data_IF_020839225699
#
_entry.id   IF_020839225699
#
_cell.length_a   1.000
_cell.length_b   1.000
_cell.length_c   1.000
_cell.angle_alpha   90.00
_cell.angle_beta   90.00
_cell.angle_gamma   90.00
#
_symmetry.space_group_name_H-M   'P 1'
#
loop_
_entity.id
_entity.type
_entity.pdbx_description
1 polymer ?
#
# COMPACT_ATOMS: atom_id res chain seq x y z
N UNK A 1 -25.75 -44.92 -25.00
CA UNK A 1 -26.72 -43.42 -25.30
C UNK A 1 -26.88 -43.93 -26.37
N UNK A 2 -28.50 -43.34 -26.96
CA UNK A 2 -29.15 -43.06 -28.06
C UNK A 2 -28.31 -41.36 -28.90
N UNK A 3 -28.26 -41.62 -29.67
CA UNK A 3 -27.75 -40.67 -30.85
C UNK A 3 -28.36 -38.96 -29.92
N UNK A 4 -29.77 -39.05 -29.69
CA UNK A 4 -30.61 -38.06 -28.67
C UNK A 4 -29.97 -37.79 -27.42
N UNK A 5 -29.55 -38.54 -26.26
CA UNK A 5 -29.76 -38.60 -25.29
C UNK A 5 -27.75 -37.96 -24.87
N UNK A 6 -27.25 -38.21 -26.78
CA UNK A 6 -25.99 -37.90 -26.56
C UNK A 6 -25.63 -36.27 -26.76
N UNK A 7 -26.83 -35.42 -27.86
CA UNK A 7 -27.11 -34.26 -27.88
C UNK A 7 -27.50 -33.48 -26.62
N UNK A 8 -28.21 -33.89 -25.64
CA UNK A 8 -29.05 -33.39 -24.87
C UNK A 8 -27.73 -33.21 -23.36
N UNK A 9 -26.76 -34.47 -23.15
CA UNK A 9 -25.33 -34.32 -22.85
C UNK A 9 -24.36 -33.23 -23.16
N UNK A 10 -24.60 -33.45 -24.35
CA UNK A 10 -23.29 -32.40 -24.98
C UNK A 10 -23.96 -31.15 -24.33
N UNK A 11 -25.10 -30.42 -24.51
CA UNK A 11 -25.53 -29.42 -24.61
C UNK A 11 -26.10 -28.83 -23.25
N UNK A 12 -25.95 -30.37 -21.71
CA UNK A 12 -26.03 -29.80 -20.92
C UNK A 12 -24.57 -29.72 -20.59
N UNK A 13 -22.72 -30.20 -20.84
CA UNK A 13 -22.33 -30.03 -20.59
C UNK A 13 -21.48 -28.82 -21.30
N UNK A 14 -22.33 -28.36 -22.45
CA UNK A 14 -22.00 -26.55 -23.38
C UNK A 14 -22.22 -26.03 -22.26
N UNK A 15 -23.92 -26.17 -21.55
CA UNK A 15 -24.22 -25.23 -20.45
C UNK A 15 -23.23 -25.14 -19.24
N UNK A 16 -22.92 -26.31 -18.61
CA UNK A 16 -21.53 -26.27 -17.70
C UNK A 16 -20.51 -25.51 -17.74
N UNK A 17 -19.92 -25.79 -18.88
CA UNK A 17 -18.66 -25.21 -19.58
C UNK A 17 -19.60 -23.43 -19.32
N UNK A 18 -19.80 -22.76 -19.76
CA UNK A 18 -20.01 -21.88 -19.74
C UNK A 18 -20.44 -21.32 -18.62
N UNK A 19 -21.23 -21.42 -17.83
CA UNK A 19 -21.74 -21.26 -16.33
C UNK A 19 -20.29 -21.28 -15.64
N UNK A 20 -19.14 -22.30 -15.95
CA UNK A 20 -17.85 -21.79 -14.91
C UNK A 20 -17.31 -20.97 -15.50
N UNK A 21 -17.22 -21.00 -16.69
CA UNK A 21 -16.32 -19.88 -17.62
C UNK A 21 -16.70 -18.76 -17.31
N UNK A 22 -18.53 -18.26 -17.25
CA UNK A 22 -18.88 -16.86 -16.41
C UNK A 22 -18.43 -16.72 -15.24
N UNK A 23 -18.53 -17.82 -13.95
CA UNK A 23 -18.34 -17.70 -12.60
C UNK A 23 -16.54 -17.27 -12.76
N UNK A 24 -15.85 -17.98 -13.75
CA UNK A 24 -14.30 -17.73 -13.37
C UNK A 24 -13.86 -15.89 -13.97
N UNK A 25 -14.37 -15.30 -14.86
CA UNK A 25 -14.13 -14.38 -15.38
C UNK A 25 -14.74 -13.27 -14.09
N UNK A 26 -16.07 -13.80 -13.52
CA UNK A 26 -16.18 -12.83 -12.35
C UNK A 26 -14.94 -12.64 -11.01
N UNK A 27 -14.44 -14.16 -10.84
CA UNK A 27 -13.63 -14.33 -9.79
C UNK A 27 -12.30 -13.70 -10.31
N UNK A 28 -12.11 -14.36 -11.33
CA UNK A 28 -10.65 -13.04 -12.06
C UNK A 28 -10.85 -11.69 -11.60
N UNK A 29 -11.40 -10.99 -12.12
CA UNK A 29 -11.95 -9.69 -12.03
C UNK A 29 -11.73 -9.29 -10.48
N UNK A 30 -12.14 -10.25 -9.49
CA UNK A 30 -11.96 -9.48 -8.44
C UNK A 30 -10.66 -9.61 -7.99
N UNK A 31 -10.15 -10.88 -7.74
CA UNK A 31 -9.03 -10.99 -8.22
C UNK A 31 -7.55 -10.11 -8.58
N UNK A 32 -8.16 -9.72 -9.63
CA UNK A 32 -6.88 -8.83 -10.09
C UNK A 32 -7.27 -7.02 -9.44
N UNK A 33 -8.36 -6.91 -9.37
CA UNK A 33 -8.55 -5.59 -7.86
C UNK A 33 -8.28 -5.74 -6.52
N UNK A 34 -8.16 -7.02 -6.16
CA UNK A 34 -7.25 -7.07 -4.80
C UNK A 34 -5.88 -6.85 -5.12
N UNK A 35 -5.01 -7.72 -6.23
CA UNK A 35 -4.18 -7.33 -6.32
C UNK A 35 -3.42 -6.38 -6.80
N UNK A 36 -4.03 -5.36 -7.84
CA UNK A 36 -3.68 -3.93 -7.73
C UNK A 36 -3.26 -3.33 -6.35
N UNK A 37 -4.42 -3.20 -5.56
CA UNK A 37 -4.90 -2.94 -3.57
C UNK A 37 -3.21 -3.33 -3.15
N UNK A 38 -3.22 -4.43 -3.25
CA UNK A 38 -1.77 -5.42 -3.01
C UNK A 38 -0.54 -4.90 -3.14
N UNK A 39 -0.70 -4.50 -4.32
CA UNK A 39 0.69 -3.73 -4.89
C UNK A 39 0.96 -1.89 -4.85
N UNK A 40 -0.11 -1.48 -4.86
CA UNK A 40 -0.31 -0.11 -4.06
C UNK A 40 0.26 -0.38 -2.77
N UNK A 41 -0.49 -1.07 -1.73
CA UNK A 41 -0.05 -0.82 -0.58
C UNK A 41 1.42 -1.77 -0.09
N UNK A 42 2.07 -2.11 -0.75
CA UNK A 42 3.26 -3.00 -0.81
C UNK A 42 4.09 -1.74 -1.63
N UNK A 43 3.85 -1.03 -2.50
CA UNK A 43 4.82 0.19 -3.17
C UNK A 43 4.30 1.60 -1.99
N UNK A 44 3.45 1.31 -1.33
CA UNK A 44 4.06 2.60 0.22
C UNK A 44 4.67 1.75 0.76
N UNK A 45 4.69 0.91 1.19
CA UNK A 45 5.08 0.55 2.36
C UNK A 45 6.77 0.30 2.31
N UNK A 46 7.25 -0.17 0.60
CA UNK A 46 8.49 -0.09 0.18
C UNK A 46 9.32 1.56 -0.01
N UNK A 47 8.07 2.32 -0.25
CA UNK A 47 8.82 4.27 -0.35
C UNK A 47 8.71 4.31 1.07
N UNK A 48 7.94 3.86 1.81
CA UNK A 48 8.35 4.51 3.33
C UNK A 48 9.40 3.68 3.79
N UNK A 49 9.61 2.87 3.99
CA UNK A 49 11.08 2.16 4.28
C UNK A 49 12.24 3.05 3.75
N UNK A 50 12.25 2.92 2.00
CA UNK A 50 13.09 4.04 1.56
C UNK A 50 13.57 5.35 2.11
N UNK A 51 12.36 5.96 1.97
CA UNK A 51 12.35 7.66 3.10
C UNK A 51 12.91 7.38 4.44
N UNK A 52 12.16 6.28 5.23
CA UNK A 52 12.74 6.43 6.32
C UNK A 52 14.41 6.52 6.86
N UNK A 53 14.75 5.18 5.91
CA UNK A 53 16.13 4.62 6.13
C UNK A 53 17.14 6.04 5.51
N UNK A 54 16.87 6.71 4.32
CA UNK A 54 17.43 8.25 4.09
C UNK A 54 17.28 8.93 5.23
N UNK A 55 16.59 9.37 6.28
CA UNK A 55 16.29 10.00 6.86
C UNK A 55 16.91 9.75 8.59
N UNK A 56 17.25 8.50 8.19
CA UNK A 56 17.97 7.94 9.52
C UNK A 56 19.38 8.32 9.14
N UNK A 57 19.51 7.85 7.84
CA UNK A 57 21.36 8.65 7.89
C UNK A 57 21.91 10.12 7.77
N UNK A 58 20.93 10.94 7.35
CA UNK A 58 21.09 12.42 7.16
C UNK A 58 20.56 12.55 9.20
N UNK A 59 20.10 12.12 10.06
CA UNK A 59 20.32 12.39 11.31
C UNK A 59 21.65 11.59 12.05
N UNK A 60 21.97 10.59 11.40
CA UNK A 60 23.38 9.88 11.92
C UNK A 60 24.45 10.64 11.68
N UNK A 61 24.39 11.40 10.14
CA UNK A 61 25.25 12.42 9.90
C UNK A 61 25.20 13.56 10.60
N UNK A 62 23.81 14.00 11.35
CA UNK A 62 24.32 15.43 12.13
C UNK A 62 24.30 14.48 13.71
N UNK A 63 24.39 13.70 13.74
CA UNK A 63 24.50 13.30 15.33
C UNK A 63 25.73 13.12 16.20
N UNK A 64 26.82 13.63 14.91
CA UNK A 64 28.12 13.66 15.68
C UNK A 64 28.29 14.67 17.06
N UNK A 65 27.17 15.36 16.98
CA UNK A 65 27.78 16.26 18.48
C UNK A 65 26.82 16.17 19.37
N UNK A 66 26.35 15.09 20.25
CA UNK A 66 26.20 15.25 22.08
C UNK A 66 25.66 13.58 22.04
N UNK A 67 26.11 13.55 23.71
CA UNK A 67 26.83 11.94 24.34
C UNK A 67 25.50 12.17 24.62
N UNK A 68 25.32 10.68 25.24
CA UNK A 68 24.14 9.89 26.33
C UNK A 68 23.84 8.39 26.11
N UNK A 69 23.64 7.72 27.26
CA UNK A 69 23.81 6.08 26.94
C UNK A 69 22.12 5.45 27.04
N UNK A 70 22.20 4.71 26.00
CA UNK A 70 21.33 3.72 25.71
C UNK A 70 20.57 3.04 26.93
N UNK A 71 19.09 3.31 26.60
CA UNK A 71 18.06 2.18 27.59
C UNK A 71 17.34 1.32 26.56
N UNK A 72 17.79 -0.18 27.12
CA UNK A 72 17.25 -1.25 26.78
C UNK A 72 15.40 -1.13 26.26
N UNK A 73 15.63 -2.21 25.27
CA UNK A 73 14.09 -2.82 24.71
C UNK A 73 14.18 -4.40 24.51
N UNK A 74 13.49 -5.20 25.09
CA UNK A 74 13.06 -6.92 24.54
C UNK A 74 13.11 -7.14 23.07
N UNK A 75 13.60 -8.12 22.88
CA UNK A 75 13.62 -9.21 21.56
C UNK A 75 12.52 -9.67 20.63
N UNK A 76 11.29 -8.92 21.09
CA UNK A 76 9.77 -9.96 20.16
C UNK A 76 8.90 -8.30 20.12
N UNK A 77 9.45 -7.33 20.19
CA UNK A 77 8.67 -6.03 19.42
C UNK A 77 9.71 -5.58 18.84
N UNK A 78 10.38 -6.41 17.53
CA UNK A 78 11.29 -5.83 16.87
C UNK A 78 10.46 -4.95 15.45
N UNK A 79 9.32 -5.56 15.25
CA UNK A 79 8.45 -4.39 13.87
C UNK A 79 7.69 -3.62 14.86
N UNK A 80 7.20 -3.81 15.76
CA UNK A 80 6.23 -2.87 16.63
C UNK A 80 7.19 -1.68 16.95
N UNK A 81 8.30 -2.03 17.39
CA UNK A 81 9.00 -1.20 18.24
C UNK A 81 9.83 -0.27 16.87
N UNK A 82 10.07 -0.70 16.24
CA UNK A 82 10.86 -0.16 14.98
C UNK A 82 9.73 0.81 14.35
N UNK A 83 8.81 0.07 14.20
CA UNK A 83 7.22 0.92 13.32
C UNK A 83 7.23 1.99 14.24
N UNK A 84 6.45 1.74 15.44
CA UNK A 84 6.48 2.62 16.34
C UNK A 84 7.93 4.35 16.77
N UNK A 85 9.12 3.66 16.78
CA UNK A 85 10.07 4.60 16.86
C UNK A 85 10.12 5.69 15.26
N UNK A 86 9.94 4.57 14.04
CA UNK A 86 9.92 5.15 12.60
C UNK A 86 8.66 6.15 12.89
N UNK A 87 7.59 6.54 13.62
CA UNK A 87 6.30 7.20 13.70
C UNK A 87 6.81 8.10 14.35
N UNK A 88 8.11 8.63 14.74
CA UNK A 88 8.28 9.53 16.32
C UNK A 88 9.22 10.71 15.43
N UNK A 89 9.74 9.75 14.30
CA UNK A 89 10.52 10.90 13.59
C UNK A 89 9.91 11.73 11.86
N UNK A 90 8.58 11.08 11.74
CA UNK A 90 7.88 11.52 10.50
C UNK A 90 7.43 13.14 11.07
N UNK A 91 7.71 13.97 10.72
CA UNK A 91 7.45 15.25 11.20
C UNK A 91 6.57 16.20 10.23
N UNK A 92 5.66 14.78 10.15
CA UNK A 92 4.33 15.38 9.14
C UNK A 92 3.30 14.27 9.42
N UNK A 93 2.41 14.41 10.51
CA UNK A 93 1.46 13.92 10.64
C UNK A 93 0.55 14.09 9.62
N UNK A 94 0.20 13.35 9.10
CA UNK A 94 -1.44 13.87 7.74
C UNK A 94 -2.35 13.48 8.47
N UNK A 95 -3.43 14.34 8.84
CA UNK A 95 -4.59 13.65 9.76
C UNK A 95 -5.17 12.75 8.71
N UNK A 96 -5.84 12.12 9.27
CA UNK A 96 -6.88 10.68 8.45
C UNK A 96 -8.16 10.26 9.21
N UNK A 97 -9.28 10.17 8.86
CA UNK A 97 -10.35 10.02 9.61
C UNK A 97 -10.70 8.35 9.89
N UNK A 98 -10.53 7.85 10.96
CA UNK A 98 -10.43 6.70 12.02
C UNK A 98 -11.85 5.59 11.06
N UNK A 99 -13.12 7.01 10.73
CA UNK A 99 -14.32 6.29 10.86
C UNK A 99 -14.26 5.87 9.28
N UNK A 100 -13.71 6.69 8.15
CA UNK A 100 -13.50 6.65 7.04
C UNK A 100 -12.79 5.01 6.19
N UNK A 101 -12.72 4.09 7.22
CA UNK A 101 -12.22 2.71 6.78
C UNK A 101 -10.41 2.73 6.76
N UNK A 102 -9.63 4.09 6.86
CA UNK A 102 -8.56 4.14 6.84
C UNK A 102 -8.38 4.59 5.61
N UNK A 103 -6.78 5.11 5.25
CA UNK A 103 -6.52 6.00 3.47
C UNK A 103 -6.55 5.20 2.43
N UNK A 104 -7.56 5.37 1.59
CA UNK A 104 -7.85 4.80 -0.02
C UNK A 104 -6.47 5.11 -0.15
N UNK A 105 -7.06 3.51 -1.58
CA UNK A 105 -5.67 3.50 -2.32
C UNK A 105 -5.48 4.28 -3.31
N UNK A 106 -6.64 5.28 -3.60
CA UNK A 106 -5.73 6.18 -4.32
C UNK A 106 -5.22 7.26 -3.72
N UNK A 107 -5.22 7.95 -2.06
CA UNK A 107 -4.43 8.26 -1.68
C UNK A 107 -3.37 7.85 -1.04
N UNK A 108 -3.08 6.22 -0.91
CA UNK A 108 -1.36 5.78 -0.81
C UNK A 108 -0.89 5.90 -2.14
N UNK A 109 -1.37 6.24 -3.45
CA UNK A 109 -1.11 5.98 -4.54
C UNK A 109 -0.05 7.85 -4.45
N UNK A 110 -0.95 9.06 -3.94
CA UNK A 110 -0.54 10.28 -4.33
C UNK A 110 0.78 10.28 -2.83
N UNK A 111 0.36 9.06 -2.16
CA UNK A 111 1.23 9.33 -0.67
C UNK A 111 2.87 8.86 -1.15
N UNK A 112 2.51 7.51 -2.47
CA UNK A 112 3.86 7.07 -2.74
C UNK A 112 4.43 8.08 -3.91
N UNK A 113 3.89 8.62 -4.36
CA UNK A 113 4.37 9.89 -5.17
C UNK A 113 5.39 10.85 -4.25
N UNK A 114 4.60 11.32 -3.36
CA UNK A 114 5.24 12.44 -2.31
C UNK A 114 6.36 11.92 -2.32
N UNK A 115 6.43 10.34 -1.54
CA UNK A 115 7.56 10.37 -0.65
C UNK A 115 8.56 9.66 -1.53
N UNK A 116 8.15 9.20 -2.93
CA UNK A 116 9.51 8.72 -3.92
C UNK A 116 10.04 10.46 -4.64
N UNK A 117 9.61 11.38 -4.41
CA UNK A 117 9.83 12.64 -5.11
C UNK A 117 10.47 13.32 -3.65
N UNK A 118 9.98 13.05 -2.50
CA UNK A 118 11.39 13.12 -0.96
C UNK A 118 12.78 12.78 -1.39
N UNK A 119 12.30 11.15 -1.20
CA UNK A 119 13.85 10.55 -1.83
C UNK A 119 14.59 10.68 -2.90
N UNK A 120 14.12 11.40 -4.07
CA UNK A 120 14.99 12.24 -4.39
C UNK A 120 15.46 13.78 -4.49
N UNK A 121 14.87 13.94 -3.48
CA UNK A 121 15.23 15.88 -3.17
C UNK A 121 14.46 16.53 -4.49
N UNK A 122 13.52 15.94 -5.32
CA UNK A 122 12.67 16.61 -6.19
C UNK A 122 12.12 18.23 -5.52
N UNK A 123 12.12 19.25 -6.13
CA UNK A 123 11.43 20.21 -6.06
C UNK A 123 10.58 20.77 -6.05
N UNK A 124 9.60 19.28 -6.84
CA UNK A 124 7.83 19.22 -6.66
C UNK A 124 7.26 18.87 -5.26
N UNK A 125 8.04 18.46 -4.39
CA UNK A 125 7.75 18.38 -3.02
C UNK A 125 6.38 18.80 -2.36
N UNK A 126 6.75 20.31 -2.65
CA UNK A 126 5.91 21.51 -1.77
C UNK A 126 4.85 21.37 -3.01
N UNK A 127 4.60 21.50 -4.13
CA UNK A 127 3.94 21.04 -4.98
C UNK A 127 2.99 20.02 -4.92
N UNK A 128 3.52 18.92 -4.63
CA UNK A 128 2.72 17.62 -4.50
C UNK A 128 2.08 17.53 -3.09
N UNK A 129 2.44 17.87 -2.39
CA UNK A 129 1.75 18.34 -0.82
C UNK A 129 0.70 19.27 -0.73
N UNK A 130 1.00 20.06 -1.64
CA UNK A 130 -0.06 21.28 -1.64
C UNK A 130 -1.55 20.65 -2.37
N UNK A 131 -1.34 20.08 -3.51
CA UNK A 131 -2.54 19.35 -4.16
C UNK A 131 -3.04 18.27 -3.35
N UNK A 132 -2.12 17.23 -2.65
CA UNK A 132 -2.57 16.58 -1.90
C UNK A 132 -3.30 17.29 -0.72
N UNK A 133 -3.33 17.62 0.12
CA UNK A 133 -4.10 18.49 1.13
C UNK A 133 -4.94 19.04 0.03
N UNK A 134 -5.03 19.80 -0.77
CA UNK A 134 -6.24 20.52 -1.20
C UNK A 134 -7.24 19.57 -2.20
N UNK A 135 -7.11 18.59 -2.15
CA UNK A 135 -7.81 17.29 -3.41
C UNK A 135 -7.40 15.86 -3.08
N UNK A 136 -6.85 15.47 -1.73
CA UNK A 136 -6.94 14.21 -1.20
C UNK A 136 -8.06 13.80 0.16
N UNK A 137 -8.57 14.87 0.31
CA UNK A 137 -9.71 15.11 1.63
C UNK A 137 -11.25 14.77 1.16
N UNK A 138 -11.30 14.82 -0.56
CA UNK A 138 -13.00 14.91 -1.02
C UNK A 138 -12.68 13.52 -1.75
N UNK A 139 -13.07 12.48 -1.05
CA UNK A 139 -14.13 11.62 -1.34
C UNK A 139 -14.05 10.72 0.13
#
# INVERSE_FOLDING_TARGET
LSYEELLDLRDEMAAYVKEYSDVLVDELMVKDEQLREQEIKNLFISSLLALQSRLREVQSSQGRKKTGPAALKTRDDFYGSQIIFLFQYLTTVIPYDEQAGGLQTGDLEKIVEIMDAMAEDSPMVPSLLTDYILTGQSF
#
